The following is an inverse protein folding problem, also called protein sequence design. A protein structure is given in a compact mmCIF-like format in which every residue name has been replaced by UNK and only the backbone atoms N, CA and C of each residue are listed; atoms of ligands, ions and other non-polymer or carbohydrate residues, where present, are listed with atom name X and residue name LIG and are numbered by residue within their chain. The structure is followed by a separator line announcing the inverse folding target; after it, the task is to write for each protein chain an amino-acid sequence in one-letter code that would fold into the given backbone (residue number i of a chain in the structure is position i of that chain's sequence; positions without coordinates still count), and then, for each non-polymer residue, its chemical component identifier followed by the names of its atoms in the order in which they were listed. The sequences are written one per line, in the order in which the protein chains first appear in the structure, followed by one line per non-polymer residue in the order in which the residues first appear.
data_IF_414227737347
#
_entry.id   IF_414227737347
#
_cell.length_a   1.000
_cell.length_b   1.000
_cell.length_c   1.000
_cell.angle_alpha   90.00
_cell.angle_beta   90.00
_cell.angle_gamma   90.00
#
_symmetry.space_group_name_H-M   'P 1'
#
loop_
_entity.id
_entity.type
_entity.pdbx_description
1 polymer ?
#
# COMPACT_ATOMS: atom_id res chain seq x y z
N UNK A 1 10.16 11.85 15.37
CA UNK A 1 9.32 13.04 16.00
C UNK A 1 8.24 13.82 16.21
N UNK A 2 8.21 13.83 14.22
CA UNK A 2 6.91 14.93 14.10
C UNK A 2 5.54 14.29 14.42
N UNK A 3 5.55 13.12 14.60
CA UNK A 3 4.21 12.36 15.25
C UNK A 3 3.84 12.10 16.35
N UNK A 4 4.77 12.30 17.04
CA UNK A 4 4.33 12.53 18.55
C UNK A 4 3.47 13.38 18.82
N UNK A 5 2.30 12.91 20.34
CA UNK A 5 3.00 11.85 20.93
C UNK A 5 2.27 10.86 20.41
N UNK A 6 1.38 10.73 19.44
CA UNK A 6 0.48 9.32 18.62
C UNK A 6 1.52 8.17 18.54
N UNK A 7 2.82 8.28 17.57
CA UNK A 7 3.98 7.67 16.97
C UNK A 7 5.07 8.20 17.47
N UNK A 8 6.04 7.48 18.80
CA UNK A 8 7.39 7.79 18.99
C UNK A 8 8.31 7.34 17.83
N UNK A 9 9.63 8.60 18.27
CA UNK A 9 10.26 7.97 17.16
C UNK A 9 11.29 7.37 17.32
N UNK A 10 11.25 6.24 17.96
CA UNK A 10 12.06 4.89 18.17
C UNK A 10 11.22 4.17 16.97
N UNK A 11 10.07 3.91 17.07
CA UNK A 11 8.70 2.85 16.63
C UNK A 11 9.16 3.32 14.84
N UNK A 12 8.93 4.40 15.13
CA UNK A 12 8.83 5.40 13.43
C UNK A 12 10.48 4.67 12.56
N UNK A 13 11.12 5.19 13.29
CA UNK A 13 12.88 4.10 13.09
C UNK A 13 13.05 2.90 12.40
N UNK A 14 12.24 2.03 13.58
CA UNK A 14 12.25 0.83 13.80
C UNK A 14 11.47 0.27 12.37
N UNK A 15 10.40 0.75 12.20
CA UNK A 15 9.44 0.61 10.66
C UNK A 15 9.74 1.32 9.49
N UNK A 16 10.28 2.19 9.97
CA UNK A 16 11.30 2.94 8.45
C UNK A 16 12.22 2.54 7.68
N UNK A 17 13.31 2.59 9.16
CA UNK A 17 14.90 2.37 8.22
C UNK A 17 14.74 0.57 8.44
N UNK A 18 13.93 -0.13 9.38
CA UNK A 18 14.23 -1.39 9.08
C UNK A 18 13.13 -2.22 8.44
N UNK A 19 12.07 -1.99 9.11
CA UNK A 19 11.35 -2.92 8.07
C UNK A 19 10.32 -2.62 6.63
N UNK A 20 10.81 -1.49 6.64
CA UNK A 20 10.54 -0.79 5.12
C UNK A 20 12.08 -1.16 4.19
N UNK A 21 13.19 -0.94 5.11
CA UNK A 21 14.25 -1.53 4.17
C UNK A 21 14.77 -2.66 3.80
N UNK A 22 13.86 -3.67 4.90
CA UNK A 22 14.09 -4.95 4.78
C UNK A 22 13.40 -5.42 3.55
N UNK A 23 12.15 -4.82 3.34
CA UNK A 23 11.19 -5.34 2.05
C UNK A 23 11.56 -4.76 0.48
N UNK A 24 13.00 -3.52 0.38
CA UNK A 24 13.37 -3.00 -0.83
C UNK A 24 14.76 -4.11 -0.75
N UNK A 25 15.48 -4.32 0.21
CA UNK A 25 16.87 -5.09 0.01
C UNK A 25 15.91 -6.46 -0.70
N UNK A 26 15.01 -7.22 0.20
CA UNK A 26 15.28 -8.19 -0.63
C UNK A 26 14.05 -8.16 -1.65
N UNK A 27 13.58 -7.94 -2.33
CA UNK A 27 12.99 -7.31 -3.60
C UNK A 27 14.11 -6.98 -4.73
N UNK A 28 15.03 -6.40 -3.87
CA UNK A 28 16.17 -5.93 -4.88
C UNK A 28 16.77 -7.58 -5.41
N UNK A 29 16.71 -7.81 -4.20
CA UNK A 29 17.68 -9.58 -4.38
C UNK A 29 16.98 -10.50 -5.16
N UNK A 30 15.62 -10.58 -5.02
CA UNK A 30 14.58 -10.98 -5.82
C UNK A 30 14.70 -10.52 -7.43
N UNK A 31 14.90 -9.82 -7.64
CA UNK A 31 14.89 -9.15 -9.20
C UNK A 31 16.15 -9.01 -9.91
N UNK A 32 17.03 -9.57 -8.80
CA UNK A 32 18.72 -9.51 -9.02
C UNK A 32 18.77 -10.75 -9.84
N UNK A 33 18.41 -12.00 -9.43
CA UNK A 33 18.03 -12.87 -10.18
C UNK A 33 17.12 -13.12 -11.98
N UNK A 34 16.80 -12.03 -12.10
CA UNK A 34 16.09 -12.25 -13.52
C UNK A 34 16.43 -10.63 -13.66
N UNK A 35 17.54 -10.23 -14.68
CA UNK A 35 18.08 -9.09 -15.26
C UNK A 35 17.21 -8.50 -16.20
N UNK A 36 16.50 -9.24 -17.18
CA UNK A 36 16.05 -9.14 -18.15
C UNK A 36 14.42 -8.54 -17.44
N UNK A 37 13.73 -8.20 -16.41
CA UNK A 37 12.94 -7.79 -16.19
C UNK A 37 13.29 -6.51 -15.56
N UNK A 38 14.49 -6.31 -15.29
CA UNK A 38 15.30 -5.16 -13.96
C UNK A 38 16.27 -4.53 -14.38
N UNK A 39 15.74 -4.95 -15.81
CA UNK A 39 16.90 -3.36 -16.58
C UNK A 39 16.16 -1.55 -16.71
N UNK A 40 14.92 -1.64 -16.48
CA UNK A 40 14.16 -0.30 -15.82
C UNK A 40 14.32 -0.71 -14.32
N UNK A 41 14.10 -1.73 -13.61
CA UNK A 41 13.66 -1.64 -12.35
C UNK A 41 14.93 -1.32 -11.40
N UNK A 42 16.46 -0.95 -12.00
CA UNK A 42 17.09 -1.44 -11.36
C UNK A 42 17.31 0.43 -9.70
N UNK A 43 16.72 1.56 -10.10
CA UNK A 43 16.12 2.02 -8.89
C UNK A 43 15.00 1.77 -8.36
N UNK A 44 14.91 1.48 -6.80
CA UNK A 44 13.89 1.23 -6.23
C UNK A 44 13.00 2.33 -5.77
N UNK A 45 13.96 3.84 -6.17
CA UNK A 45 12.72 4.74 -6.49
C UNK A 45 12.18 5.23 -7.38
N UNK A 46 11.86 4.52 -8.41
CA UNK A 46 10.75 4.18 -10.03
C UNK A 46 9.87 3.05 -9.37
N UNK A 47 8.70 3.84 -8.51
CA UNK A 47 7.57 2.92 -8.45
C UNK A 47 6.56 2.69 -9.30
N UNK A 48 6.88 3.14 -10.39
CA UNK A 48 6.25 2.73 -12.11
C UNK A 48 6.38 1.07 -12.07
N UNK A 49 7.42 1.23 -12.15
CA UNK A 49 7.83 -0.30 -12.60
C UNK A 49 7.94 -1.59 -11.97
N UNK A 50 7.96 -1.30 -10.51
CA UNK A 50 7.65 -2.16 -9.65
C UNK A 50 5.54 -2.23 -9.40
N UNK A 51 5.17 -1.42 -9.51
CA UNK A 51 3.71 -1.53 -9.79
C UNK A 51 3.19 -1.60 -11.16
N UNK A 52 3.21 -2.21 -12.35
CA UNK A 52 3.60 -2.73 -13.26
C UNK A 52 3.79 -3.98 -13.25
N UNK A 53 4.92 -4.57 -11.85
CA UNK A 53 5.01 -5.45 -12.32
C UNK A 53 4.00 -6.15 -11.40
N UNK A 54 4.00 -5.65 -10.04
CA UNK A 54 2.56 -6.22 -9.32
C UNK A 54 1.04 -5.88 -9.66
N UNK A 55 0.83 -5.01 -10.80
CA UNK A 55 -0.39 -5.39 -11.64
C UNK A 55 -0.92 -6.49 -12.47
N UNK A 56 0.30 -7.27 -13.01
CA UNK A 56 0.34 -8.66 -13.36
C UNK A 56 1.26 -9.47 -12.86
N UNK A 57 0.92 -10.25 -11.71
CA UNK A 57 2.10 -10.96 -10.72
C UNK A 57 1.83 -12.49 -11.78
N UNK A 58 1.28 -12.76 -12.28
CA UNK A 58 1.55 -14.05 -13.43
C UNK A 58 2.39 -13.48 -14.19
N UNK A 59 2.60 -12.99 -14.53
CA UNK A 59 4.00 -12.28 -15.94
C UNK A 59 5.31 -12.55 -15.20
N UNK A 60 5.66 -12.17 -13.32
CA UNK A 60 6.74 -12.56 -12.88
C UNK A 60 7.14 -13.58 -13.10
N UNK A 61 8.34 -14.22 -13.31
CA UNK A 61 9.01 -15.67 -13.11
C UNK A 61 8.65 -16.57 -11.94
N UNK A 62 8.33 -17.98 -12.20
CA UNK A 62 7.68 -18.41 -10.61
C UNK A 62 8.49 -18.48 -9.66
N UNK A 63 9.77 -18.61 -9.89
CA UNK A 63 10.91 -18.86 -8.72
C UNK A 63 11.01 -17.69 -7.98
N UNK A 64 10.89 -16.32 -8.34
CA UNK A 64 10.49 -15.13 -7.78
C UNK A 64 9.33 -14.68 -7.45
N UNK A 65 8.34 -15.33 -8.10
CA UNK A 65 7.15 -14.35 -7.59
C UNK A 65 6.28 -14.01 -6.52
N UNK A 66 6.80 -14.73 -5.09
CA UNK A 66 6.18 -14.72 -4.26
C UNK A 66 7.33 -13.62 -3.55
N UNK A 67 8.15 -13.87 -3.94
CA UNK A 67 9.28 -13.01 -3.04
C UNK A 67 8.54 -11.03 -3.59
N UNK A 68 8.61 -11.25 -4.53
CA UNK A 68 8.22 -9.78 -5.52
C UNK A 68 7.03 -9.88 -4.88
N UNK A 69 6.16 -10.75 -4.87
CA UNK A 69 4.67 -10.07 -3.83
C UNK A 69 4.57 -9.50 -2.75
N UNK A 70 5.41 -10.36 -1.81
CA UNK A 70 5.25 -10.22 -0.55
C UNK A 70 6.86 -8.83 -0.34
N UNK A 71 7.89 -8.84 -0.72
CA UNK A 71 8.53 -7.87 -0.81
C UNK A 71 8.48 -6.44 -1.97
N UNK A 72 7.75 -6.74 -2.79
CA UNK A 72 7.27 -5.75 -3.37
C UNK A 72 6.15 -4.71 -3.18
N UNK A 73 4.85 -5.39 -2.99
CA UNK A 73 3.91 -5.46 -2.09
C UNK A 73 4.14 -4.04 -0.63
N UNK A 74 5.16 -5.02 -0.23
CA UNK A 74 5.34 -4.47 1.35
C UNK A 74 6.34 -3.19 1.01
N UNK A 75 6.85 -3.04 -0.01
CA UNK A 75 7.80 -1.94 -0.57
C UNK A 75 6.66 -0.79 -0.71
N UNK A 76 6.03 -0.91 -1.43
CA UNK A 76 4.62 -0.13 -2.43
C UNK A 76 3.84 0.66 -0.97
N UNK A 77 3.03 -0.31 -0.42
CA UNK A 77 2.54 -0.20 0.95
C UNK A 77 3.13 0.69 1.48
N UNK A 78 4.20 0.50 2.24
CA UNK A 78 4.85 1.41 2.96
C UNK A 78 5.23 2.72 2.58
N UNK A 79 5.47 2.69 1.46
CA UNK A 79 5.79 4.04 0.73
C UNK A 79 4.96 4.84 0.66
N UNK A 80 3.66 4.67 0.42
CA UNK A 80 2.33 5.07 0.59
C UNK A 80 1.56 5.61 1.98
N UNK A 81 2.16 4.68 2.83
CA UNK A 81 1.74 5.06 4.25
C UNK A 81 2.28 5.80 4.83
N UNK A 82 3.72 6.34 4.70
CA UNK A 82 4.45 7.62 4.92
C UNK A 82 4.26 8.65 4.78
N UNK A 83 3.29 8.72 3.47
CA UNK A 83 2.91 10.30 2.93
C UNK A 83 1.67 10.62 3.79
N UNK A 84 0.92 9.49 3.69
CA UNK A 84 -0.61 9.28 4.11
C UNK A 84 -0.62 10.26 5.44
N UNK A 85 0.49 10.15 6.27
CA UNK A 85 0.69 10.34 8.18
C UNK A 85 1.28 11.98 7.58
N UNK A 86 0.09 12.72 8.61
CA UNK A 86 0.30 14.30 9.17
C UNK A 86 0.27 14.93 10.17
N UNK A 87 1.17 15.17 10.78
CA UNK A 87 0.90 15.88 12.34
C UNK A 87 -0.29 17.14 12.28
N UNK A 88 -0.45 17.51 11.24
CA UNK A 88 -1.63 18.61 10.85
C UNK A 88 -2.63 17.65 11.03
N UNK A 89 -3.99 19.08 11.29
CA UNK A 89 -5.43 18.17 11.01
C UNK A 89 -5.44 18.63 9.65
N UNK A 90 -5.76 17.83 9.19
CA UNK A 90 -6.71 17.87 7.46
C UNK A 90 -7.94 17.19 7.27
N UNK A 91 -8.27 17.06 6.04
CA UNK A 91 -9.79 16.82 5.62
C UNK A 91 -9.95 16.86 4.29
N UNK A 92 -10.64 15.44 4.33
CA UNK A 92 -10.95 15.45 2.57
C UNK A 92 -10.72 16.62 1.80
N UNK A 93 -10.60 16.60 0.58
CA UNK A 93 -10.88 17.67 -0.50
C UNK A 93 -12.69 17.90 -0.48
N UNK A 94 -13.25 18.77 -1.38
CA UNK A 94 -14.55 18.75 -1.17
C UNK A 94 -15.51 17.44 -2.38
N UNK A 95 -14.51 17.59 -3.37
CA UNK A 95 -14.62 16.35 -4.37
C UNK A 95 -14.25 14.85 -3.65
N UNK A 96 -13.54 14.36 -2.98
CA UNK A 96 -13.46 13.63 -2.43
C UNK A 96 -14.58 13.07 -1.30
N UNK A 97 -15.06 14.31 -0.62
CA UNK A 97 -16.07 13.83 0.76
C UNK A 97 -17.70 13.76 -0.14
N UNK A 98 -17.16 14.43 -1.12
CA UNK A 98 -18.97 14.44 -2.14
C UNK A 98 -19.07 12.93 -2.61
N UNK A 99 -17.93 12.23 -2.69
CA UNK A 99 -17.46 10.76 -3.47
C UNK A 99 -17.61 9.89 -2.09
N UNK A 100 -17.73 10.04 -1.17
CA UNK A 100 -17.35 9.68 0.32
C UNK A 100 -18.89 9.18 0.06
N UNK A 101 -19.31 10.65 0.53
CA UNK A 101 -20.84 10.81 0.96
C UNK A 101 -21.71 10.04 -0.28
N UNK A 102 -21.47 9.53 -1.54
CA UNK A 102 -22.19 9.39 -2.80
C UNK A 102 -22.18 7.11 -2.34
N UNK A 103 -20.84 7.30 -2.26
CA UNK A 103 -20.99 6.20 -1.82
C UNK A 103 -21.08 5.04 -0.66
N UNK A 104 -20.31 5.80 0.07
CA UNK A 104 -21.33 5.00 1.61
C UNK A 104 -22.40 5.61 2.45
N UNK A 105 -22.59 7.09 2.21
CA UNK A 105 -23.70 7.71 2.48
C UNK A 105 -23.25 8.73 3.51
N UNK A 106 -22.06 8.88 4.91
CA UNK A 106 -21.74 9.23 4.63
C UNK A 106 -19.84 9.46 5.85
N UNK A 107 -19.66 10.21 5.89
CA UNK A 107 -18.09 10.34 6.15
C UNK A 107 -17.77 9.44 7.83
N UNK A 108 -18.91 9.01 8.26
CA UNK A 108 -18.83 8.50 9.45
C UNK A 108 -19.06 6.61 9.51
N UNK A 109 -19.86 6.65 8.14
CA UNK A 109 -20.36 5.30 7.28
C UNK A 109 -19.04 4.93 6.81
N UNK A 110 -18.23 5.38 6.13
CA UNK A 110 -16.90 4.87 5.65
C UNK A 110 -16.01 4.93 6.62
N UNK A 111 -15.81 5.73 7.98
CA UNK A 111 -14.70 5.63 8.61
C UNK A 111 -15.26 3.91 9.32
N UNK A 112 -16.94 3.67 9.43
CA UNK A 112 -17.15 2.37 10.37
C UNK A 112 -16.26 1.30 9.22
N UNK A 113 -16.68 1.49 7.51
CA UNK A 113 -16.59 0.52 6.63
C UNK A 113 -15.00 0.08 6.48
N UNK A 114 -14.30 1.37 6.73
CA UNK A 114 -13.21 1.38 7.15
C UNK A 114 -12.06 0.51 8.02
N UNK A 115 -12.86 0.57 9.47
CA UNK A 115 -12.41 -0.07 10.68
C UNK A 115 -13.13 -1.44 10.70
N UNK A 116 -14.33 -1.74 10.49
CA UNK A 116 -14.34 -3.41 10.05
C UNK A 116 -13.58 -3.76 8.91
N UNK A 117 -13.28 -3.34 7.86
CA UNK A 117 -12.15 -3.92 7.09
C UNK A 117 -11.10 -4.22 7.82
N UNK A 118 -10.34 -3.13 8.67
CA UNK A 118 -9.46 -3.57 9.35
C UNK A 118 -9.29 -4.50 10.07
N UNK A 119 -10.40 -4.19 11.18
CA UNK A 119 -10.46 -5.11 12.59
C UNK A 119 -11.13 -6.53 11.87
N UNK A 120 -11.56 -6.66 11.03
CA UNK A 120 -12.13 -8.14 10.81
C UNK A 120 -10.61 -9.16 9.84
N UNK A 121 -9.68 -8.25 9.55
CA UNK A 121 -8.52 -8.85 8.76
C UNK A 121 -7.88 -9.95 9.78
N UNK A 122 -7.69 -11.08 9.74
CA UNK A 122 -7.47 -11.98 10.35
C UNK A 122 -5.96 -11.99 9.89
N UNK A 123 -4.95 -12.12 10.97
CA UNK A 123 -3.64 -12.18 10.49
C UNK A 123 -3.37 -10.65 10.46
N UNK A 124 -1.92 -10.83 9.71
CA UNK A 124 -1.30 -9.63 8.93
C UNK A 124 -1.64 -8.81 7.89
N UNK A 125 -2.01 -7.44 7.73
CA UNK A 125 -2.75 -7.17 6.76
C UNK A 125 -2.97 -5.42 6.48
N UNK A 126 -3.78 -5.33 5.47
CA UNK A 126 -3.95 -3.76 5.42
C UNK A 126 -5.66 -3.63 5.31
N UNK A 127 -5.75 -2.49 5.85
CA UNK A 127 -7.17 -2.08 5.35
C UNK A 127 -7.37 -0.67 4.25
N UNK A 128 -7.95 -0.60 3.15
CA UNK A 128 -8.05 0.28 1.99
C UNK A 128 -8.88 1.19 1.94
N UNK A 129 -8.70 2.48 1.57
CA UNK A 129 -9.78 2.77 0.40
C UNK A 129 -9.24 3.01 -0.70
N UNK A 130 -9.93 2.59 -1.93
CA UNK A 130 -8.96 2.68 -3.51
C UNK A 130 -10.57 2.86 -4.25
N UNK A 131 -9.52 3.16 -5.64
CA UNK A 131 -10.73 3.96 -6.66
C UNK A 131 -10.97 2.13 -8.10
N UNK A 132 -11.50 1.43 -7.53
CA UNK A 132 -11.68 0.31 -8.13
C UNK A 132 -11.95 1.01 -9.94
N UNK A 133 -11.71 -0.69 -10.68
CA UNK A 133 -11.84 -0.51 -12.22
C UNK A 133 -13.06 0.18 -12.66
N UNK A 134 -14.15 0.21 -12.09
CA UNK A 134 -15.59 1.11 -12.56
C UNK A 134 -15.18 2.81 -12.38
N UNK A 135 -14.13 3.10 -11.25
CA UNK A 135 -14.19 4.44 -11.26
C UNK A 135 -14.32 5.11 -9.78
N UNK A 136 -15.14 4.07 -8.89
CA UNK A 136 -15.58 4.18 -7.99
C UNK A 136 -14.85 3.91 -6.83
N UNK A 137 -15.25 4.73 -5.81
CA UNK A 137 -14.42 4.34 -4.19
C UNK A 137 -15.07 2.79 -3.68
N UNK A 138 -13.96 2.26 -3.41
CA UNK A 138 -14.38 0.82 -2.35
C UNK A 138 -13.77 0.32 -1.07
N UNK A 139 -14.28 0.19 -0.20
CA UNK A 139 -13.03 -0.09 1.13
C UNK A 139 -12.68 -1.83 0.97
N UNK A 140 -12.02 -2.16 0.62
CA UNK A 140 -11.53 -3.93 1.18
C UNK A 140 -10.37 -3.37 2.14
N UNK A 141 -9.63 -4.82 2.68
CA UNK A 141 -8.80 -5.31 3.20
C UNK A 141 -7.94 -6.37 2.36
N UNK A 142 -6.55 -6.81 2.15
CA UNK A 142 -5.68 -7.60 1.79
C UNK A 142 -4.58 -8.35 2.93
N UNK A 143 -4.15 -9.40 3.12
CA UNK A 143 -3.67 -10.36 3.98
C UNK A 143 -1.56 -9.71 3.48
N UNK A 144 -1.25 -9.82 4.70
CA UNK A 144 0.14 -9.26 4.54
C UNK A 144 0.58 -8.40 3.77
N UNK A 145 1.32 -8.65 2.72
CA UNK A 145 1.90 -7.00 1.85
C UNK A 145 1.35 -7.07 0.27
N UNK A 146 0.22 -8.14 0.47
CA UNK A 146 -1.13 -8.05 -1.09
C UNK A 146 -1.30 -6.84 -1.38
N UNK A 147 -1.15 -6.09 -2.32
CA UNK A 147 -1.66 -4.57 -2.82
C UNK A 147 -2.54 -4.82 -3.96
N UNK A 148 -3.77 -4.05 -3.63
CA UNK A 148 -4.63 -3.68 -4.37
C UNK A 148 -4.34 -3.53 -5.84
N UNK A 149 -3.09 -3.06 -6.45
CA UNK A 149 -2.65 -3.02 -7.25
C UNK A 149 -2.98 -4.50 -8.22
N UNK A 150 -2.41 -5.10 -7.62
CA UNK A 150 -2.61 -6.63 -8.44
C UNK A 150 -3.86 -6.98 -8.86
N UNK A 151 -4.98 -6.26 -8.14
CA UNK A 151 -6.56 -6.27 -8.33
C UNK A 151 -6.66 -5.34 -9.59
N UNK A 152 -5.90 -4.48 -9.78
CA UNK A 152 -6.49 -3.52 -10.81
C UNK A 152 -7.34 -2.62 -9.88
N UNK A 153 -6.74 -1.95 -8.62
CA UNK A 153 -7.09 -1.05 -8.12
C UNK A 153 -6.30 -0.34 -7.55
N UNK A 154 -6.61 0.71 -7.57
CA UNK A 154 -5.81 1.99 -7.28
C UNK A 154 -5.82 2.33 -5.54
N UNK A 155 -5.27 2.24 -4.87
CA UNK A 155 -4.93 2.44 -3.46
C UNK A 155 -5.04 4.13 -3.36
N UNK A 156 -5.87 4.67 -2.50
CA UNK A 156 -5.91 6.27 -2.24
C UNK A 156 -5.82 6.39 -0.55
N UNK A 157 -5.94 5.71 -0.04
CA UNK A 157 -5.75 5.34 1.68
C UNK A 157 -5.35 3.96 2.46
N UNK A 158 -4.37 3.71 2.58
CA UNK A 158 -4.48 2.54 3.77
C UNK A 158 -3.42 2.77 5.16
N UNK A 159 -4.04 1.65 5.89
CA UNK A 159 -3.78 1.36 7.27
C UNK A 159 -3.40 -0.07 7.61
#
# INVERSE_FOLDING_TARGET
DALEPYIDEETMHLHHDKHHNTYVTNVNAALAKHPEIGEDSKHPEIGEDLESLLADVNAIPADIRQAVINNGGGHLNHALFWELMTPEKTTPSAELAADIDATFGSFDDFKAAFAAAATTRFGSGWAWLVVNKEGKLEVLSTANQDTPISEGKTPILGL
#
